data_IF_505878668897
#
_entry.id   IF_505878668897
#
_cell.length_a   1.000
_cell.length_b   1.000
_cell.length_c   1.000
_cell.angle_alpha   90.00
_cell.angle_beta   90.00
_cell.angle_gamma   90.00
#
_symmetry.space_group_name_H-M   'P 1'
#
loop_
_entity.id
_entity.type
_entity.pdbx_description
1 polymer ?
#
# COMPACT_ATOMS: atom_id res chain seq x y z
N UNK A 1 11.13 -27.25 -10.76
CA UNK A 1 11.86 -26.15 -9.85
C UNK A 1 12.47 -26.14 -8.85
N UNK A 2 13.25 -25.34 -7.90
CA UNK A 2 14.12 -25.59 -7.00
C UNK A 2 12.53 -26.04 -5.45
N UNK A 3 13.30 -26.63 -4.48
CA UNK A 3 12.40 -27.26 -3.03
C UNK A 3 11.86 -25.70 -2.74
N UNK A 4 10.72 -26.08 -1.77
CA UNK A 4 10.34 -24.43 -0.52
C UNK A 4 11.32 -24.22 -0.08
N UNK A 5 12.58 -24.79 0.21
CA UNK A 5 13.56 -24.16 0.92
C UNK A 5 14.27 -23.48 -0.12
N UNK A 6 14.66 -23.45 -1.02
CA UNK A 6 15.38 -23.05 -2.34
C UNK A 6 14.58 -21.69 -2.71
N UNK A 7 13.28 -21.08 -2.68
CA UNK A 7 12.29 -20.26 -2.62
C UNK A 7 11.95 -19.54 -1.64
N UNK A 8 12.26 -20.10 -0.32
CA UNK A 8 12.13 -19.40 0.90
C UNK A 8 13.33 -18.63 0.92
N UNK A 9 14.33 -19.41 0.45
CA UNK A 9 15.76 -18.29 0.47
C UNK A 9 16.16 -17.21 -0.73
N UNK A 10 15.20 -17.85 -1.51
CA UNK A 10 15.43 -16.83 -2.64
C UNK A 10 14.27 -15.46 -2.74
N UNK A 11 13.60 -15.76 -1.86
CA UNK A 11 12.55 -14.99 -1.60
C UNK A 11 13.00 -14.00 -0.56
N UNK A 12 13.53 -14.53 0.44
CA UNK A 12 14.18 -13.87 2.11
C UNK A 12 15.04 -12.52 1.11
N UNK A 13 15.61 -12.99 0.13
CA UNK A 13 17.14 -11.86 -0.13
C UNK A 13 16.84 -11.22 -1.88
N UNK A 14 15.30 -11.36 -2.71
CA UNK A 14 14.91 -10.89 -3.98
C UNK A 14 14.83 -9.50 -3.60
N UNK A 15 15.07 -8.54 -4.10
CA UNK A 15 14.37 -7.35 -4.33
C UNK A 15 13.53 -7.00 -5.52
N UNK A 16 12.54 -7.38 -5.68
CA UNK A 16 11.71 -7.09 -7.11
C UNK A 16 10.44 -7.20 -6.44
N UNK A 17 9.66 -6.18 -7.51
CA UNK A 17 8.06 -5.91 -6.78
C UNK A 17 7.36 -7.32 -7.12
N UNK A 18 7.69 -8.31 -8.32
CA UNK A 18 7.31 -9.20 -9.02
C UNK A 18 8.00 -10.89 -8.93
N UNK A 19 7.56 -11.38 -7.69
CA UNK A 19 8.38 -12.87 -7.71
C UNK A 19 7.33 -13.93 -8.06
N UNK A 20 7.80 -14.77 -9.08
CA UNK A 20 6.86 -15.91 -8.79
C UNK A 20 7.50 -17.43 -8.93
N UNK A 21 7.15 -18.33 -8.41
CA UNK A 21 7.56 -19.66 -8.28
C UNK A 21 7.22 -20.60 -9.26
N UNK A 22 7.84 -21.40 -9.81
CA UNK A 22 7.62 -22.32 -10.70
C UNK A 22 6.60 -21.65 -11.38
N UNK A 23 6.77 -20.72 -12.23
CA UNK A 23 5.64 -19.96 -13.09
C UNK A 23 6.65 -18.97 -14.09
N UNK A 24 6.39 -18.64 -15.32
CA UNK A 24 7.25 -17.28 -15.84
C UNK A 24 7.24 -16.26 -15.27
N UNK A 25 8.15 -15.82 -15.47
CA UNK A 25 8.70 -14.34 -15.08
C UNK A 25 8.00 -13.24 -15.61
N UNK A 26 7.03 -13.50 -16.78
CA UNK A 26 5.69 -12.18 -17.30
C UNK A 26 4.65 -12.49 -16.50
N UNK A 27 4.36 -13.36 -15.94
CA UNK A 27 3.31 -13.88 -15.35
C UNK A 27 2.51 -13.44 -14.23
N UNK A 28 1.70 -12.51 -13.87
CA UNK A 28 1.33 -11.82 -12.98
C UNK A 28 -0.48 -11.44 -12.89
N UNK A 29 -1.05 -11.33 -11.78
CA UNK A 29 -2.39 -11.17 -11.18
C UNK A 29 -2.73 -9.43 -11.62
N UNK A 30 -3.74 -9.41 -12.31
CA UNK A 30 -4.65 -7.95 -12.33
C UNK A 30 -5.13 -7.27 -11.16
N UNK A 31 -5.53 -8.31 -10.15
CA UNK A 31 -5.87 -8.43 -8.94
C UNK A 31 -4.91 -8.21 -7.99
N UNK A 32 -3.59 -8.64 -8.38
CA UNK A 32 -2.37 -7.79 -7.11
C UNK A 32 -1.83 -6.44 -7.61
N UNK A 33 -1.29 -5.88 -6.66
CA UNK A 33 -0.41 -4.74 -7.25
C UNK A 33 0.46 -4.87 -8.30
N UNK A 34 1.30 -4.06 -8.96
CA UNK A 34 1.88 -4.53 -10.33
C UNK A 34 3.20 -3.18 -10.23
N UNK A 35 4.08 -3.41 -9.62
CA UNK A 35 5.16 -2.42 -9.49
C UNK A 35 6.94 -2.61 -9.16
N UNK A 36 7.79 -1.92 -10.11
CA UNK A 36 9.00 -2.52 -9.86
C UNK A 36 9.92 -1.36 -9.08
N UNK A 37 10.94 -2.34 -7.80
CA UNK A 37 11.79 -1.42 -6.71
C UNK A 37 12.87 -0.87 -7.51
N UNK A 38 13.43 -0.06 -6.93
CA UNK A 38 14.83 0.73 -7.32
C UNK A 38 14.73 1.49 -8.40
N UNK A 39 15.39 1.68 -9.34
CA UNK A 39 15.27 2.52 -10.68
C UNK A 39 14.08 1.75 -11.54
N UNK A 40 13.09 0.66 -11.47
CA UNK A 40 12.40 0.37 -12.36
C UNK A 40 10.87 0.80 -11.49
N UNK A 41 10.59 1.79 -10.73
CA UNK A 41 9.78 2.60 -10.23
C UNK A 41 9.66 3.54 -9.17
N UNK A 42 8.78 4.20 -8.79
CA UNK A 42 8.71 5.41 -7.75
C UNK A 42 8.01 4.98 -6.88
N UNK A 43 7.94 4.00 -6.24
CA UNK A 43 6.60 3.36 -5.08
C UNK A 43 5.14 3.92 -5.35
N UNK A 44 4.89 3.53 -6.61
CA UNK A 44 3.26 3.93 -7.23
C UNK A 44 3.18 2.58 -7.59
N UNK A 45 2.79 1.83 -7.18
CA UNK A 45 2.58 0.53 -8.23
C UNK A 45 1.23 0.53 -8.70
N UNK A 46 1.12 0.01 -10.31
CA UNK A 46 -0.04 -0.04 -10.40
C UNK A 46 -0.90 -0.99 -10.31
N UNK A 47 -1.52 -1.54 -11.26
CA UNK A 47 -2.39 -2.52 -11.49
C UNK A 47 -3.30 -2.51 -10.09
N UNK A 48 -3.64 -3.36 -8.87
CA UNK A 48 -4.82 -3.11 -8.05
C UNK A 48 -4.41 -1.86 -7.42
N UNK A 49 -3.30 -1.39 -7.16
CA UNK A 49 -2.88 -0.20 -6.30
C UNK A 49 -3.32 0.96 -6.99
N UNK A 50 -3.41 0.55 -8.16
CA UNK A 50 -3.47 1.94 -9.78
C UNK A 50 -4.47 3.24 -8.74
N UNK A 51 -5.62 2.61 -7.90
CA UNK A 51 -6.24 3.92 -7.78
C UNK A 51 -5.83 4.55 -6.42
N UNK A 52 -4.74 4.37 -5.96
CA UNK A 52 -4.20 4.99 -4.99
C UNK A 52 -3.09 5.98 -5.41
N UNK A 53 -2.87 6.21 -6.80
CA UNK A 53 -2.57 7.64 -7.39
C UNK A 53 -3.69 8.07 -7.96
N UNK A 54 -4.69 7.28 -8.55
CA UNK A 54 -5.66 8.25 -9.28
C UNK A 54 -6.57 8.83 -8.40
N UNK A 55 -6.21 8.82 -7.73
CA UNK A 55 -7.20 9.63 -6.10
C UNK A 55 -6.41 10.02 -5.10
N UNK A 56 -7.09 11.16 -4.20
CA UNK A 56 -5.98 11.53 -2.94
C UNK A 56 -7.39 11.39 -1.78
N UNK A 57 -7.15 11.49 -0.46
CA UNK A 57 -7.77 10.74 0.33
C UNK A 57 -8.61 12.59 0.76
N UNK A 58 -9.83 12.75 0.76
CA UNK A 58 -10.04 13.81 2.04
C UNK A 58 -10.69 13.65 2.73
N UNK A 59 -10.73 14.04 4.38
CA UNK A 59 -11.40 13.41 5.51
C UNK A 59 -12.14 14.97 5.78
N UNK A 60 -13.83 14.90 6.03
CA UNK A 60 -14.27 15.88 6.53
C UNK A 60 -15.19 15.24 8.28
N UNK A 61 -14.82 16.43 9.05
CA UNK A 61 -15.73 16.22 10.01
C UNK A 61 -16.87 16.99 10.14
N UNK A 62 -18.19 16.21 10.19
CA UNK A 62 -19.30 16.90 10.13
C UNK A 62 -20.05 16.58 11.22
N UNK A 63 -20.65 18.24 11.54
CA UNK A 63 -21.53 17.85 12.83
C UNK A 63 -22.80 18.88 12.54
N UNK A 64 -24.15 18.23 12.61
CA UNK A 64 -25.26 19.04 12.52
C UNK A 64 -25.55 20.22 13.33
N UNK A 65 -25.28 19.87 14.50
CA UNK A 65 -25.64 21.55 14.92
C UNK A 65 -23.99 21.50 15.82
N UNK A 66 -23.05 22.94 16.29
CA UNK A 66 -22.08 23.08 16.69
C UNK A 66 -22.24 22.95 18.39
N UNK A 67 -21.98 22.09 18.67
CA UNK A 67 -21.38 21.93 19.78
C UNK A 67 -19.85 22.27 20.41
N UNK A 68 -19.97 23.10 21.54
CA UNK A 68 -18.93 23.19 22.36
C UNK A 68 -18.91 22.89 23.57
N UNK A 69 -17.64 21.76 23.87
CA UNK A 69 -17.26 21.51 24.81
C UNK A 69 -16.10 22.32 25.62
N UNK A 70 -16.46 22.78 26.79
CA UNK A 70 -15.37 23.60 27.42
C UNK A 70 -14.64 23.26 27.70
N UNK A 71 -13.52 22.84 27.99
CA UNK A 71 -12.09 22.33 28.73
C UNK A 71 -12.31 23.32 29.88
N UNK A 72 -11.98 22.09 30.67
CA UNK A 72 -11.38 22.35 32.95
C UNK A 72 -10.35 24.25 32.58
N UNK A 73 -10.62 24.64 32.85
CA UNK A 73 -10.23 26.34 32.93
C UNK A 73 -10.65 27.69 32.79
N UNK A 74 -12.41 27.42 32.13
CA UNK A 74 -12.84 28.58 32.16
C UNK A 74 -14.08 28.95 32.65
N UNK A 75 -13.58 29.02 34.53
CA UNK A 75 -14.97 29.06 35.47
C UNK A 75 -14.11 30.69 35.97
N UNK A 76 -14.78 31.34 35.50
CA UNK A 76 -15.19 33.06 36.34
C UNK A 76 -13.30 33.36 36.44
N UNK A 77 -13.12 34.51 36.06
CA UNK A 77 -12.30 35.21 36.21
C UNK A 77 -13.93 36.86 36.69
#
# INVERSE_FOLDING_TARGET
>A
GGSPQDYNRFWANIRAGIINWNRPTNGASSKAPFGGLGLSGNHRPAAYYAADYCAYPVASTEMDQPRATIGVGLANS
#
